data_IF_760416660554
#
_entry.id   IF_760416660554
#
_cell.length_a   1.000
_cell.length_b   1.000
_cell.length_c   1.000
_cell.angle_alpha   90.00
_cell.angle_beta   90.00
_cell.angle_gamma   90.00
#
_symmetry.space_group_name_H-M   'P 1'
#
loop_
_entity.id
_entity.type
_entity.pdbx_description
1 polymer ?
#
# COMPACT_ATOMS: atom_id res chain seq x y z
N UNK A 1 -13.36 -24.26 5.40
CA UNK A 1 -12.70 -24.16 3.83
C UNK A 1 -10.86 -23.49 4.13
N UNK A 2 -9.86 -24.13 3.09
CA UNK A 2 -8.65 -24.04 2.96
C UNK A 2 -8.64 -22.51 2.50
N UNK A 3 -7.27 -21.88 2.67
CA UNK A 3 -7.85 -20.91 1.92
C UNK A 3 -7.12 -20.88 0.61
N UNK A 4 -6.64 -21.92 -0.36
CA UNK A 4 -6.24 -22.40 -1.18
C UNK A 4 -7.72 -22.57 -2.42
N UNK A 5 -8.94 -23.34 -1.31
CA UNK A 5 -9.71 -23.47 -1.86
C UNK A 5 -10.85 -22.34 -2.17
N UNK A 6 -10.83 -21.43 -1.35
CA UNK A 6 -11.28 -19.89 -1.34
C UNK A 6 -10.39 -19.06 -2.82
N UNK A 7 -9.23 -18.84 -2.84
CA UNK A 7 -8.56 -18.68 -4.36
C UNK A 7 -9.16 -19.05 -5.35
N UNK A 8 -9.22 -20.54 -5.64
CA UNK A 8 -10.17 -21.19 -6.38
C UNK A 8 -11.62 -21.07 -7.10
N UNK A 9 -12.06 -20.76 -5.99
CA UNK A 9 -13.01 -20.05 -5.88
C UNK A 9 -13.78 -18.77 -6.35
N UNK A 10 -12.63 -18.33 -5.95
CA UNK A 10 -13.10 -16.27 -6.27
C UNK A 10 -11.95 -16.43 -7.70
N UNK A 11 -11.17 -17.01 -7.84
CA UNK A 11 -10.41 -17.20 -9.62
C UNK A 11 -11.73 -17.64 -10.55
N UNK A 12 -12.47 -18.12 -10.28
CA UNK A 12 -13.49 -18.94 -10.85
C UNK A 12 -14.62 -17.60 -11.24
N UNK A 13 -15.14 -17.35 -10.45
CA UNK A 13 -16.05 -16.30 -10.49
C UNK A 13 -15.17 -14.98 -11.48
N UNK A 14 -14.11 -14.72 -10.74
CA UNK A 14 -13.60 -13.25 -11.61
C UNK A 14 -13.17 -13.81 -13.15
N UNK A 15 -13.08 -15.13 -13.63
CA UNK A 15 -12.75 -15.68 -14.95
C UNK A 15 -14.56 -15.52 -15.70
N UNK A 16 -15.52 -15.77 -14.88
CA UNK A 16 -16.59 -15.81 -15.92
C UNK A 16 -17.06 -13.92 -15.51
N UNK A 17 -17.13 -13.20 -14.87
CA UNK A 17 -17.39 -11.97 -14.44
C UNK A 17 -16.06 -10.88 -14.43
N UNK A 18 -15.75 -10.63 -15.92
CA UNK A 18 -14.15 -9.96 -16.33
C UNK A 18 -14.96 -8.64 -15.87
N UNK A 19 -15.86 -7.69 -15.41
CA UNK A 19 -16.52 -6.33 -15.31
C UNK A 19 -16.09 -6.55 -13.76
N UNK A 20 -16.02 -8.11 -13.14
CA UNK A 20 -15.33 -7.20 -11.59
C UNK A 20 -16.34 -7.42 -11.02
N UNK A 21 -17.94 -6.74 -11.02
CA UNK A 21 -18.76 -6.81 -10.17
C UNK A 21 -19.06 -7.19 -8.90
N UNK A 22 -18.29 -8.11 -8.34
CA UNK A 22 -18.45 -8.45 -7.28
C UNK A 22 -17.07 -8.03 -6.54
N UNK A 23 -16.30 -7.46 -6.97
CA UNK A 23 -14.85 -6.88 -6.51
C UNK A 23 -14.19 -8.42 -6.21
N UNK A 24 -14.30 -8.88 -6.58
CA UNK A 24 -13.51 -10.43 -6.38
C UNK A 24 -12.13 -10.32 -6.33
N UNK A 25 -11.59 -9.09 -6.85
CA UNK A 25 -10.07 -8.66 -7.07
C UNK A 25 -9.71 -8.52 -5.94
N UNK A 26 -9.61 -7.97 -4.81
CA UNK A 26 -9.50 -7.90 -3.50
C UNK A 26 -9.35 -9.09 -2.93
N UNK A 27 -10.47 -10.06 -3.01
CA UNK A 27 -10.13 -11.31 -2.02
C UNK A 27 -9.24 -12.05 -2.56
N UNK A 28 -9.13 -12.10 -4.24
CA UNK A 28 -8.20 -12.72 -4.91
C UNK A 28 -6.58 -12.64 -4.39
N UNK A 29 -6.13 -11.02 -4.20
CA UNK A 29 -5.52 -10.29 -4.09
C UNK A 29 -5.06 -10.64 -2.69
N UNK A 30 -5.75 -10.53 -1.41
CA UNK A 30 -5.38 -10.24 -0.25
C UNK A 30 -5.02 -12.37 0.04
N UNK A 31 -6.28 -13.02 -0.75
CA UNK A 31 -5.28 -14.45 -0.79
C UNK A 31 -4.14 -14.85 -1.18
N UNK A 32 -4.10 -14.11 -2.43
CA UNK A 32 -2.38 -14.86 -2.72
C UNK A 32 -1.38 -13.81 -1.48
N UNK A 33 -1.90 -12.75 -1.10
CA UNK A 33 -1.25 -12.18 0.31
C UNK A 33 -0.80 -13.33 1.27
N UNK A 34 -2.16 -13.43 1.99
CA UNK A 34 -1.90 -14.48 2.51
C UNK A 34 -1.46 -16.16 2.82
N UNK A 35 -1.15 -16.43 1.40
CA UNK A 35 -0.56 -17.43 1.15
C UNK A 35 0.94 -17.33 0.94
N UNK A 36 1.10 -15.86 1.05
CA UNK A 36 3.07 -15.54 0.59
C UNK A 36 3.56 -15.51 -0.88
N UNK A 37 2.52 -15.38 -1.73
CA UNK A 37 2.87 -15.89 -3.07
C UNK A 37 3.29 -14.38 -3.87
N UNK A 38 3.77 -13.96 -3.84
CA UNK A 38 3.62 -12.34 -4.04
C UNK A 38 3.84 -12.69 -5.61
N UNK A 39 5.11 -13.16 -6.24
CA UNK A 39 4.64 -13.04 -7.91
C UNK A 39 3.66 -13.30 -8.34
N UNK A 40 2.66 -14.07 -7.69
CA UNK A 40 1.25 -13.88 -8.48
C UNK A 40 0.46 -12.85 -7.80
N UNK A 41 0.77 -12.49 -6.79
CA UNK A 41 -0.23 -11.59 -6.38
C UNK A 41 0.46 -9.98 -7.37
N UNK A 42 2.16 -10.01 -7.95
CA UNK A 42 2.14 -8.60 -8.53
C UNK A 42 1.72 -9.13 -10.31
N UNK A 43 1.52 -10.59 -10.60
CA UNK A 43 1.14 -10.73 -11.45
C UNK A 43 -0.12 -10.75 -12.10
N UNK A 44 -1.18 -10.26 -10.71
CA UNK A 44 -2.85 -10.48 -10.75
C UNK A 44 -2.64 -9.37 -10.75
N UNK A 45 -2.51 -7.95 -10.18
CA UNK A 45 -2.30 -6.43 -10.00
C UNK A 45 -2.16 -6.30 -11.26
N UNK A 46 -0.72 -6.91 -12.15
CA UNK A 46 -0.47 -6.12 -13.23
C UNK A 46 -1.50 -6.23 -14.38
N UNK A 47 -2.13 -8.09 -14.40
CA UNK A 47 -3.41 -7.97 -15.10
C UNK A 47 -4.50 -7.20 -14.81
N UNK A 48 -5.09 -6.54 -13.84
CA UNK A 48 -5.98 -5.87 -13.98
C UNK A 48 -5.39 -4.38 -13.93
N UNK A 49 -5.65 -3.89 -15.34
CA UNK A 49 -4.46 -2.55 -15.84
C UNK A 49 -6.06 -1.41 -15.41
N UNK A 50 -7.21 -1.53 -15.27
CA UNK A 50 -7.99 -0.97 -15.19
C UNK A 50 -8.11 0.04 -13.41
N UNK A 51 -7.36 -1.10 -12.64
CA UNK A 51 -6.85 -0.88 -11.53
C UNK A 51 -5.75 -0.73 -11.08
N UNK A 52 -4.98 -0.61 -11.85
CA UNK A 52 -3.20 -0.36 -11.62
C UNK A 52 -2.94 0.84 -10.42
N UNK A 53 -3.48 1.47 -10.17
CA UNK A 53 -3.61 2.78 -9.15
C UNK A 53 -4.35 2.39 -8.35
N UNK A 54 -5.21 1.41 -8.35
CA UNK A 54 -6.06 1.54 -6.68
C UNK A 54 -5.57 0.91 -5.99
N UNK A 55 -5.46 1.74 -4.83
CA UNK A 55 -4.93 1.67 -3.22
C UNK A 55 -5.33 0.84 -2.39
N UNK A 56 -6.05 -0.03 -2.80
CA UNK A 56 -6.71 -1.16 -2.10
C UNK A 56 -6.15 -2.15 -2.59
N UNK A 57 -5.85 -2.46 -3.65
CA UNK A 57 -5.08 -3.62 -4.75
C UNK A 57 -3.43 -3.27 -4.34
N UNK A 58 -3.08 -1.99 -3.91
CA UNK A 58 -1.64 -1.18 -4.02
C UNK A 58 -1.16 -1.60 -2.45
N UNK A 59 -1.97 -1.67 -1.65
CA UNK A 59 -1.98 -1.71 -0.39
C UNK A 59 -1.48 -3.34 0.12
N UNK A 60 -2.31 -3.91 -0.44
CA UNK A 60 -1.94 -5.38 -0.26
C UNK A 60 -0.62 -5.79 -1.04
N UNK A 61 -0.40 -5.60 -2.03
CA UNK A 61 1.08 -5.84 -2.57
C UNK A 61 1.91 -5.30 -1.77
N UNK A 62 2.07 -4.15 -1.64
CA UNK A 62 2.76 -3.37 -0.46
C UNK A 62 3.20 -4.35 0.90
N UNK A 63 2.33 -4.98 1.48
CA UNK A 63 2.36 -5.36 2.31
C UNK A 63 2.86 -7.05 2.49
N UNK A 64 2.56 -7.53 0.98
CA UNK A 64 3.53 -8.82 0.37
C UNK A 64 5.06 -8.72 0.18
N UNK A 65 5.18 -7.61 -0.30
CA UNK A 65 6.41 -6.82 -0.83
C UNK A 65 7.44 -6.96 0.77
N UNK A 66 7.22 -5.87 1.50
CA UNK A 66 7.39 -6.05 3.15
C UNK A 66 7.94 -7.60 3.42
N UNK A 67 7.05 -8.22 3.81
CA UNK A 67 6.71 -9.60 4.44
C UNK A 67 7.57 -10.91 3.65
N UNK A 68 7.69 -10.27 2.12
CA UNK A 68 8.42 -10.73 1.05
C UNK A 68 9.83 -10.81 1.43
N UNK A 69 10.36 -9.79 1.50
CA UNK A 69 11.56 -9.59 1.82
C UNK A 69 11.65 -8.56 0.38
N UNK A 70 11.04 -8.03 -0.59
CA UNK A 70 11.61 -7.63 -2.03
C UNK A 70 11.47 -6.35 -2.00
N UNK A 71 12.20 -5.18 -1.38
CA UNK A 71 12.49 -3.93 -0.91
C UNK A 71 12.49 -2.89 -1.95
N UNK A 72 12.80 -3.62 -3.20
CA UNK A 72 12.80 -2.31 -4.42
C UNK A 72 11.19 -2.08 -5.13
N UNK A 73 10.60 -3.31 -5.19
CA UNK A 73 9.32 -3.74 -5.20
C UNK A 73 8.42 -2.59 -4.06
N UNK A 74 8.71 -3.14 -2.77
CA UNK A 74 8.32 -2.07 -1.59
C UNK A 74 8.57 -0.65 -1.36
N UNK A 75 9.78 -0.23 -1.93
CA UNK A 75 10.29 1.16 -1.74
C UNK A 75 9.45 1.80 -3.18
N UNK A 76 9.08 1.37 -4.01
CA UNK A 76 8.67 1.71 -5.72
C UNK A 76 7.07 2.37 -5.32
N UNK A 77 6.88 1.34 -4.57
CA UNK A 77 5.39 1.14 -4.13
C UNK A 77 4.57 2.47 -3.15
N UNK A 78 5.71 2.33 -2.05
CA UNK A 78 5.98 3.51 -0.91
C UNK A 78 6.09 4.81 -1.84
N UNK A 79 6.78 5.03 -3.08
CA UNK A 79 6.91 6.41 -4.18
C UNK A 79 5.49 7.08 -4.20
N UNK A 80 5.24 5.67 -4.92
CA UNK A 80 3.22 5.50 -5.79
C UNK A 80 2.58 5.92 -4.35
N UNK A 81 2.79 5.76 -2.96
CA UNK A 81 1.68 6.32 -2.62
C UNK A 81 1.97 7.44 -1.99
N UNK A 82 3.18 8.14 -1.24
CA UNK A 82 3.36 9.01 -1.27
C UNK A 82 2.73 10.38 -2.00
N UNK A 83 2.52 10.00 -3.45
CA UNK A 83 1.97 10.84 -4.74
C UNK A 83 0.73 10.88 -4.31
N UNK A 84 -0.30 9.65 -4.00
CA UNK A 84 -1.13 9.58 -4.26
C UNK A 84 -2.29 9.97 -2.96
N UNK A 85 -1.96 9.29 -1.89
CA UNK A 85 -2.71 9.67 -0.70
C UNK A 85 -2.19 10.34 -0.02
N UNK A 86 -2.73 11.42 0.84
CA UNK A 86 -3.04 12.07 1.32
C UNK A 86 -2.58 12.10 2.82
N UNK A 87 -1.98 12.28 3.15
CA UNK A 87 -1.07 12.48 4.71
C UNK A 87 -0.88 10.85 4.55
N UNK A 88 -0.27 10.36 3.72
CA UNK A 88 0.53 8.95 3.68
C UNK A 88 2.40 8.72 4.77
N UNK A 89 2.45 10.29 4.80
CA UNK A 89 3.62 9.91 5.39
C UNK A 89 3.33 10.13 6.44
N UNK A 90 2.47 10.89 7.66
CA UNK A 90 1.85 11.12 8.98
C UNK A 90 1.54 9.54 9.16
N UNK A 91 1.00 8.87 8.13
CA UNK A 91 0.05 7.25 8.62
C UNK A 91 1.70 6.22 9.03
N UNK A 92 2.87 6.50 7.96
CA UNK A 92 4.17 6.18 7.88
C UNK A 92 4.91 5.92 9.10
N UNK A 93 4.40 7.40 10.08
CA UNK A 93 5.16 8.42 10.69
C UNK A 93 4.96 7.68 12.26
N UNK A 94 3.52 7.09 12.58
CA UNK A 94 2.73 6.45 13.60
C UNK A 94 3.38 5.39 14.14
N UNK A 95 3.89 5.39 15.92
CA UNK A 95 4.44 4.67 16.50
C UNK A 95 4.07 3.23 16.84
N UNK A 96 3.14 3.06 15.95
CA UNK A 96 1.88 1.95 15.78
C UNK A 96 1.46 1.71 15.49
N UNK A 97 1.18 0.49 14.59
CA UNK A 97 0.47 0.30 13.26
C UNK A 97 -1.06 0.32 14.14
N UNK A 98 -2.11 1.51 13.22
CA UNK A 98 -3.29 1.85 13.68
C UNK A 98 -4.30 0.44 13.74
N UNK A 99 -3.96 -0.77 13.63
CA UNK A 99 -4.94 -1.81 13.96
C UNK A 99 -6.71 -1.89 14.22
N UNK A 100 -6.45 -0.88 15.30
CA UNK A 100 -8.41 -0.47 15.77
C UNK A 100 -8.90 0.00 14.91
N UNK A 101 -8.12 1.10 13.76
CA UNK A 101 -8.86 1.95 12.65
C UNK A 101 -9.23 1.02 11.68
N UNK A 102 -8.36 0.04 10.95
CA UNK A 102 -8.37 -0.75 10.09
C UNK A 102 -9.62 -1.55 11.09
N UNK A 103 -10.07 -2.43 12.01
CA UNK A 103 -11.10 -2.97 12.30
C UNK A 103 -12.61 -2.61 12.59
N UNK A 104 -12.06 -0.96 12.41
CA UNK A 104 -13.40 0.18 12.76
C UNK A 104 -14.30 0.67 11.34
N UNK A 105 -13.29 0.35 10.40
CA UNK A 105 -13.71 0.71 9.17
C UNK A 105 -14.89 -0.26 8.06
N UNK A 106 -15.74 0.26 8.31
CA UNK A 106 -17.18 -0.83 8.03
C UNK A 106 -17.19 -0.73 6.26
N UNK A 107 -17.46 -0.02 5.41
CA UNK A 107 -17.59 -0.07 4.30
C UNK A 107 -16.55 1.57 3.33
N UNK A 108 -16.02 1.22 2.14
CA UNK A 108 -15.39 1.81 1.24
C UNK A 108 -16.23 3.29 0.54
N UNK A 109 -17.62 3.02 0.70
CA UNK A 109 -18.49 4.15 0.07
C UNK A 109 -18.16 5.33 1.22
N UNK A 110 -18.11 4.82 2.35
CA UNK A 110 -18.26 6.21 3.63
C UNK A 110 -16.33 6.88 3.34
N UNK A 111 -15.54 6.33 2.46
CA UNK A 111 -14.23 6.86 2.65
C UNK A 111 -14.05 7.91 1.24
N UNK A 112 -13.54 8.67 1.52
CA UNK A 112 -13.36 9.49 0.40
C UNK A 112 -11.91 8.75 -0.23
N UNK A 113 -11.54 8.63 -1.74
CA UNK A 113 -10.77 8.27 -2.82
C UNK A 113 -9.39 9.05 -1.63
N UNK A 114 -8.55 8.34 -1.62
CA UNK A 114 -6.95 8.70 -1.35
C UNK A 114 -7.10 9.27 0.48
N UNK A 115 -7.98 9.30 0.67
CA UNK A 115 -7.49 9.75 2.25
C UNK A 115 -7.00 8.66 3.05
N UNK A 116 -6.74 8.82 4.49
CA UNK A 116 -6.31 8.04 5.60
C UNK A 116 -7.18 6.98 5.70
N UNK A 117 -8.16 6.89 5.82
CA UNK A 117 -9.43 6.63 6.14
C UNK A 117 -9.49 5.12 4.78
N UNK A 118 -9.26 5.65 3.60
CA UNK A 118 -9.18 4.62 2.39
C UNK A 118 -7.93 3.69 2.75
N UNK A 119 -6.60 3.93 3.42
CA UNK A 119 -5.83 3.21 3.24
C UNK A 119 -6.11 1.96 4.58
N UNK A 120 -6.76 1.96 5.47
CA UNK A 120 -7.51 1.05 6.77
C UNK A 120 -8.48 0.58 5.98
N UNK A 121 -9.59 0.94 5.25
CA UNK A 121 -10.19 -0.11 4.37
C UNK A 121 -8.99 -1.45 3.18
N UNK A 122 -8.44 -0.40 2.70
CA UNK A 122 -7.68 -1.33 1.83
C UNK A 122 -6.50 -2.47 3.05
N UNK A 123 -6.64 -1.93 4.17
CA UNK A 123 -5.60 -3.04 4.96
C UNK A 123 -6.86 -4.29 5.19
N UNK A 124 -7.72 -3.91 5.34
CA UNK A 124 -8.78 -4.99 6.05
C UNK A 124 -9.10 -6.13 5.53
N UNK A 125 -9.14 -6.58 4.11
CA UNK A 125 -8.57 -7.84 3.68
C UNK A 125 -7.58 -9.01 3.82
N UNK A 126 -6.53 -7.89 4.65
CA UNK A 126 -5.53 -8.69 4.93
C UNK A 126 -5.11 -8.53 6.33
N UNK A 127 -6.19 -8.08 7.46
CA UNK A 127 -6.09 -8.33 8.50
C UNK A 127 -5.89 -9.27 9.66
N UNK A 128 -6.52 -10.56 9.39
CA UNK A 128 -5.50 -11.58 10.05
C UNK A 128 -3.59 -11.74 9.70
N UNK A 129 -2.95 -11.54 8.59
CA UNK A 129 -1.93 -11.04 8.78
C UNK A 129 -1.49 -10.07 9.29
N UNK A 130 -2.03 -9.06 9.51
CA UNK A 130 -1.47 -7.90 10.20
C UNK A 130 -1.93 -7.55 11.93
N UNK A 131 -2.54 -8.52 12.33
CA UNK A 131 -2.46 -9.02 13.78
C UNK A 131 -1.20 -9.94 13.92
N UNK A 132 -0.51 -10.18 13.23
CA UNK A 132 0.70 -10.89 13.84
C UNK A 132 1.99 -9.84 13.29
N UNK A 133 1.87 -9.61 12.34
CA UNK A 133 2.79 -8.46 11.56
C UNK A 133 2.73 -6.89 11.58
N UNK A 134 1.97 -6.84 11.77
CA UNK A 134 1.94 -4.94 12.06
C UNK A 134 2.98 -4.25 12.43
N UNK A 135 3.21 -5.09 13.89
CA UNK A 135 5.00 -4.31 14.20
C UNK A 135 6.34 -4.19 13.59
N UNK A 136 6.02 -4.99 12.36
CA UNK A 136 7.18 -4.97 11.62
C UNK A 136 6.93 -4.15 10.17
N UNK A 137 5.93 -4.32 9.90
CA UNK A 137 5.14 -3.34 9.14
C UNK A 137 5.46 -1.84 8.98
N UNK A 138 4.77 -1.86 10.01
CA UNK A 138 5.07 -0.58 11.15
C UNK A 138 6.95 0.00 11.43
N UNK A 139 7.32 -0.94 11.91
CA UNK A 139 9.24 -0.55 11.75
C UNK A 139 9.41 -0.38 10.13
N UNK A 140 9.34 -0.91 9.16
CA UNK A 140 9.47 -1.09 7.86
C UNK A 140 9.28 0.58 7.41
N UNK A 141 8.30 1.20 7.45
CA UNK A 141 7.42 2.60 7.39
C UNK A 141 8.18 3.19 7.77
N UNK A 142 8.14 3.62 9.02
CA UNK A 142 8.77 4.27 9.73
C UNK A 142 10.20 4.34 9.41
N UNK A 143 11.04 3.11 9.21
CA UNK A 143 12.37 3.25 8.59
C UNK A 143 12.63 4.08 7.08
N UNK A 144 11.56 3.65 6.45
CA UNK A 144 11.40 4.55 4.84
C UNK A 144 11.77 5.70 4.83
N UNK A 145 10.46 6.43 5.92
CA UNK A 145 10.33 7.63 6.50
C UNK A 145 11.75 8.78 6.64
N UNK A 146 12.04 7.90 7.70
CA UNK A 146 13.51 8.56 8.33
C UNK A 146 14.60 8.15 7.26
N UNK A 147 14.84 7.15 6.13
CA UNK A 147 15.76 6.83 4.99
C UNK A 147 15.80 8.11 3.84
N UNK A 148 14.14 8.23 3.61
CA UNK A 148 13.94 8.86 2.61
C UNK A 148 13.53 10.25 2.32
N UNK A 149 13.14 11.01 3.52
CA UNK A 149 12.98 12.51 3.90
C UNK A 149 13.53 12.97 4.37
N UNK A 150 14.37 12.23 5.45
CA UNK A 150 15.77 12.84 5.79
C UNK A 150 16.68 13.80 5.09
N UNK A 151 17.21 12.87 3.70
CA UNK A 151 17.86 13.20 2.57
C UNK A 151 17.45 14.42 2.22
N UNK A 152 16.01 14.38 1.99
CA UNK A 152 15.81 15.93 0.92
C UNK A 152 15.24 16.86 1.57
N UNK A 153 15.72 16.81 3.08
CA UNK A 153 15.77 18.16 4.02
C UNK A 153 17.01 18.79 3.33
N UNK A 154 18.63 18.10 3.02
CA UNK A 154 19.51 18.74 2.94
C UNK A 154 20.00 19.14 1.45
N UNK A 155 19.05 18.78 0.90
CA UNK A 155 19.19 19.17 -0.72
C UNK A 155 18.24 20.57 -0.54
N UNK A 156 17.53 20.96 0.08
CA UNK A 156 16.74 22.25 0.36
C UNK A 156 17.40 23.45 0.41
N UNK A 157 18.53 23.09 1.69
CA UNK A 157 19.19 24.04 2.62
C UNK A 157 20.04 24.14 1.46
N UNK A 158 21.18 23.77 0.64
CA UNK A 158 21.76 23.91 -0.62
C UNK A 158 21.39 24.92 -1.67
N UNK A 159 19.74 24.80 -2.01
CA UNK A 159 19.06 25.96 -3.02
C UNK A 159 18.35 26.90 -2.38
N UNK A 160 18.61 26.97 -0.99
CA UNK A 160 18.64 28.60 -0.44
C UNK A 160 19.51 29.49 -0.45
N UNK A 161 20.84 28.59 -0.68
CA UNK A 161 22.25 29.21 -0.60
C UNK A 161 23.13 30.20 -2.01
N UNK A 162 22.10 29.93 -3.04
CA UNK A 162 22.26 30.97 -4.27
C UNK A 162 21.49 31.70 -4.32
N UNK A 163 22.03 32.50 -3.61
CA UNK A 163 21.66 34.38 -4.09
C UNK A 163 23.17 34.88 -5.13
N UNK A 164 22.56 34.62 -6.45
CA UNK A 164 23.56 35.02 -7.40
C UNK A 164 23.40 37.15 -6.43
N UNK A 165 24.68 37.32 -6.23
CA UNK A 165 25.21 38.78 -5.97
C UNK A 165 25.96 39.02 -7.53
N UNK A 166 25.21 40.57 -7.88
CA UNK A 166 25.56 40.92 -8.91
C UNK A 166 24.43 41.44 -9.81
N UNK A 167 23.72 42.71 -9.68
CA UNK A 167 23.29 43.59 -10.70
C UNK A 167 24.05 45.15 -10.45
N UNK A 168 25.25 45.38 -10.23
CA UNK A 168 25.72 46.85 -10.08
C UNK A 168 26.08 46.93 -11.55
N UNK A 169 25.13 48.41 -12.10
CA UNK A 169 24.96 49.39 -13.14
C UNK A 169 23.55 49.36 -14.03
#
# INVERSE_FOLDING_TARGET
>A
MTVKLGLDHFLAIYQVDRADGLTCRYEILALYVLMSRYDEAQAFVNSCTSYAADVRMQVSLLVAAILGGYHADASQLLVGFCVQVTDFLAFCEQDIFPLGRVMEVETWEECSANCEESLYFAFSPILPLLLTASTYIQAYLNAYVTTNVADSDDDLDHLLFYRPSSLVY
#
